data_IF_961012794125
#
_entry.id   IF_961012794125
#
_cell.length_a   1.000
_cell.length_b   1.000
_cell.length_c   1.000
_cell.angle_alpha   90.00
_cell.angle_beta   90.00
_cell.angle_gamma   90.00
#
_symmetry.space_group_name_H-M   'P 1'
#
loop_
_entity.id
_entity.type
_entity.pdbx_description
1 polymer ?
#
# COMPACT_ATOMS: atom_id res chain seq x y z
N UNK A 1 34.31 -26.41 14.83
CA UNK A 1 34.53 -26.11 12.72
C UNK A 1 34.62 -25.57 12.68
N UNK A 2 36.06 -25.44 11.86
CA UNK A 2 36.71 -24.42 11.11
C UNK A 2 35.34 -23.62 9.75
N UNK A 3 35.30 -22.76 10.04
CA UNK A 3 34.69 -22.12 9.15
C UNK A 3 35.82 -21.72 7.53
N UNK A 4 35.40 -22.37 6.36
CA UNK A 4 36.64 -22.64 5.51
C UNK A 4 36.46 -20.64 5.47
N UNK A 5 37.81 -20.06 4.96
CA UNK A 5 38.06 -18.77 4.62
C UNK A 5 37.45 -18.29 3.58
N UNK A 6 37.11 -18.99 2.83
CA UNK A 6 35.78 -18.66 1.14
C UNK A 6 34.88 -18.40 1.77
N UNK A 7 34.05 -19.04 2.74
CA UNK A 7 32.94 -19.17 3.38
C UNK A 7 32.91 -17.70 4.04
N UNK A 8 33.89 -17.72 4.73
CA UNK A 8 34.18 -16.31 5.79
C UNK A 8 33.96 -15.08 4.76
N UNK A 9 35.08 -15.19 3.51
CA UNK A 9 34.91 -13.90 2.52
C UNK A 9 33.91 -13.60 2.12
N UNK A 10 32.67 -14.74 1.81
CA UNK A 10 31.69 -14.33 1.00
C UNK A 10 30.54 -13.80 2.28
N UNK A 11 30.77 -14.32 3.49
CA UNK A 11 29.86 -13.90 4.45
C UNK A 11 30.22 -11.95 5.01
N UNK A 12 31.70 -11.83 4.89
CA UNK A 12 32.35 -10.49 4.69
C UNK A 12 31.56 -9.63 3.32
N UNK A 13 31.58 -10.19 2.20
CA UNK A 13 30.87 -9.13 1.26
C UNK A 13 29.55 -8.92 1.29
N UNK A 14 28.49 -10.02 1.13
CA UNK A 14 27.50 -9.97 1.54
C UNK A 14 27.20 -8.77 2.91
N UNK A 15 28.21 -8.77 3.89
CA UNK A 15 27.59 -8.30 4.70
C UNK A 15 28.20 -6.29 4.74
N UNK A 16 29.02 -6.47 3.46
CA UNK A 16 29.13 -4.59 2.90
C UNK A 16 27.80 -4.69 2.14
N UNK A 17 27.03 -5.53 1.40
CA UNK A 17 26.31 -5.24 0.47
C UNK A 17 24.65 -5.11 1.31
N UNK A 18 24.26 -5.55 2.52
CA UNK A 18 23.21 -5.79 3.40
C UNK A 18 23.63 -6.22 4.67
N UNK A 19 22.52 -5.77 5.25
CA UNK A 19 21.80 -6.90 6.66
C UNK A 19 22.62 -8.43 7.05
N UNK A 20 23.21 -9.49 7.50
CA UNK A 20 23.28 -10.73 7.74
C UNK A 20 22.76 -10.47 8.66
N UNK A 21 21.96 -12.09 8.43
CA UNK A 21 21.06 -12.53 9.74
C UNK A 21 21.78 -13.04 11.29
N UNK A 22 21.51 -13.33 12.03
CA UNK A 22 22.57 -12.90 13.53
C UNK A 22 23.53 -14.01 13.38
N UNK A 23 22.74 -15.40 13.08
CA UNK A 23 23.46 -16.33 12.76
C UNK A 23 24.66 -16.73 11.83
N UNK A 24 24.62 -15.54 10.58
CA UNK A 24 25.77 -15.75 9.74
C UNK A 24 26.63 -14.20 10.37
N UNK A 25 26.19 -13.25 11.33
CA UNK A 25 27.09 -12.69 11.73
C UNK A 25 28.09 -13.42 12.73
N UNK A 26 27.40 -13.95 13.66
CA UNK A 26 28.10 -15.31 14.91
C UNK A 26 29.16 -15.52 13.80
N UNK A 27 28.90 -16.41 12.46
CA UNK A 27 29.61 -17.06 11.84
C UNK A 27 30.85 -16.04 11.09
N UNK A 28 30.28 -15.15 10.32
CA UNK A 28 31.26 -14.04 10.12
C UNK A 28 32.41 -13.77 11.57
N UNK A 29 32.02 -13.71 12.74
CA UNK A 29 32.77 -12.99 13.60
C UNK A 29 34.00 -14.21 13.96
N UNK A 30 33.12 -15.40 14.31
CA UNK A 30 33.96 -16.55 14.45
C UNK A 30 35.20 -16.84 13.50
N UNK A 31 34.84 -16.59 11.76
CA UNK A 31 35.73 -16.48 10.76
C UNK A 31 36.90 -15.28 10.74
N UNK A 32 36.53 -14.15 11.44
CA UNK A 32 37.57 -13.38 11.26
C UNK A 32 38.16 -12.75 12.87
N UNK A 33 37.78 -14.28 13.53
CA UNK A 33 38.57 -14.45 15.02
C UNK A 33 39.84 -15.50 14.52
N UNK A 34 39.12 -16.49 13.70
CA UNK A 34 40.11 -17.23 13.06
C UNK A 34 41.44 -16.55 11.86
N UNK A 35 40.93 -15.90 11.29
CA UNK A 35 41.85 -15.34 10.16
C UNK A 35 42.44 -13.94 10.15
N UNK A 36 43.84 -13.46 10.41
CA UNK A 36 44.07 -12.46 10.22
C UNK A 36 44.06 -11.85 8.90
N UNK A 37 44.08 -12.89 7.94
CA UNK A 37 43.85 -11.96 6.13
C UNK A 37 42.31 -11.98 6.36
N UNK A 38 41.28 -12.24 6.55
CA UNK A 38 40.19 -11.74 6.92
C UNK A 38 39.88 -10.39 7.13
N UNK A 39 40.61 -10.30 8.46
CA UNK A 39 40.51 -8.75 9.46
C UNK A 39 41.33 -7.67 8.24
N UNK A 40 42.47 -8.22 7.71
CA UNK A 40 42.98 -7.27 6.47
C UNK A 40 42.14 -6.95 5.47
N UNK A 41 41.27 -7.77 5.14
CA UNK A 41 40.32 -7.96 4.01
C UNK A 41 39.15 -7.31 4.64
N UNK A 42 38.72 -7.11 5.46
CA UNK A 42 37.83 -6.07 6.32
C UNK A 42 38.16 -4.89 6.38
N UNK A 43 39.23 -4.37 6.58
CA UNK A 43 39.81 -3.16 7.27
C UNK A 43 40.06 -2.38 5.96
N UNK A 44 40.38 -3.38 4.87
CA UNK A 44 40.37 -2.48 3.17
C UNK A 44 38.99 -2.19 2.93
N UNK A 45 38.24 -3.10 2.77
CA UNK A 45 36.54 -2.49 2.26
C UNK A 45 36.27 -1.56 3.11
N UNK A 46 36.51 -1.37 4.25
CA UNK A 46 35.58 -0.49 4.91
C UNK A 46 36.45 0.81 4.64
N UNK A 47 37.89 1.13 4.41
CA UNK A 47 38.33 2.11 4.11
C UNK A 47 38.57 2.54 2.60
N UNK A 48 37.84 1.60 1.72
CA UNK A 48 37.35 1.56 0.84
C UNK A 48 36.18 2.84 0.27
N UNK A 49 35.16 2.17 1.34
CA UNK A 49 33.40 2.43 1.64
C UNK A 49 33.96 4.23 2.20
N UNK A 50 34.83 4.44 2.57
CA UNK A 50 34.80 5.66 3.40
C UNK A 50 35.49 6.82 2.51
N UNK A 51 36.35 6.04 2.02
CA UNK A 51 36.82 6.73 0.26
C UNK A 51 35.43 7.32 -0.59
N UNK A 52 34.76 6.23 -0.97
CA UNK A 52 33.49 6.29 -1.59
C UNK A 52 32.82 7.07 -1.33
N UNK A 53 32.25 7.06 0.51
CA UNK A 53 31.30 8.15 1.40
C UNK A 53 31.90 9.41 0.94
N UNK A 54 33.17 9.81 0.98
CA UNK A 54 33.47 11.26 0.57
C UNK A 54 33.43 11.48 -0.68
N UNK A 55 33.40 10.46 -1.78
CA UNK A 55 32.83 11.37 -2.59
C UNK A 55 31.45 11.26 -3.27
N UNK A 56 30.48 11.03 -2.30
CA UNK A 56 29.65 11.34 -2.38
C UNK A 56 28.85 12.92 -2.25
N UNK A 57 28.64 13.24 -3.17
CA UNK A 57 28.04 14.96 -2.37
C UNK A 57 26.87 14.37 -1.82
N UNK A 58 27.12 16.11 -0.84
CA UNK A 58 25.67 16.02 0.28
C UNK A 58 24.10 15.73 -0.66
N UNK A 59 23.46 14.78 -0.30
CA UNK A 59 22.13 15.21 -1.11
C UNK A 59 21.45 16.10 -1.12
N UNK A 60 21.17 17.29 -2.39
CA UNK A 60 20.82 18.77 -2.12
C UNK A 60 19.58 18.59 -1.46
N UNK A 61 19.02 20.05 -0.79
CA UNK A 61 18.09 19.69 -0.05
C UNK A 61 16.64 19.65 -1.11
N UNK A 62 17.09 20.59 -1.97
CA UNK A 62 16.06 20.32 -3.25
C UNK A 62 15.82 18.75 -4.30
N UNK A 63 16.64 18.18 -4.10
CA UNK A 63 16.38 16.97 -4.70
C UNK A 63 15.36 16.13 -3.42
N UNK A 64 15.81 16.33 -2.47
CA UNK A 64 15.08 15.52 -1.40
C UNK A 64 13.58 16.15 -0.92
N UNK A 65 13.61 17.24 -1.06
CA UNK A 65 12.16 18.16 -1.02
C UNK A 65 11.26 17.47 -2.78
N UNK A 66 12.01 17.50 -3.50
CA UNK A 66 11.21 16.72 -4.74
C UNK A 66 10.89 15.29 -4.86
N UNK A 67 11.13 14.64 -4.50
CA UNK A 67 11.26 13.22 -4.01
C UNK A 67 9.97 13.00 -2.97
N UNK A 68 10.57 13.75 -1.58
CA UNK A 68 9.10 13.55 -0.96
C UNK A 68 7.98 14.43 -0.70
N UNK A 69 7.92 15.11 -2.05
CA UNK A 69 6.64 15.83 -2.88
C UNK A 69 6.18 15.05 -4.00
N UNK A 70 6.68 14.37 -4.40
CA UNK A 70 6.55 13.16 -5.37
C UNK A 70 5.51 11.89 -4.62
N UNK A 71 6.25 11.76 -3.44
CA UNK A 71 6.05 10.21 -2.61
C UNK A 71 4.28 10.85 -2.07
N UNK A 72 4.03 11.65 -1.24
CA UNK A 72 3.42 12.07 -0.80
C UNK A 72 1.97 12.87 -1.70
N UNK A 73 2.24 13.05 -3.38
CA UNK A 73 1.45 13.55 -4.29
C UNK A 73 0.29 11.87 -4.49
N UNK A 74 1.60 11.37 -4.88
CA UNK A 74 1.42 9.43 -5.14
C UNK A 74 0.21 9.18 -4.18
N UNK A 75 0.77 9.81 -2.68
CA UNK A 75 -0.32 8.75 -1.81
C UNK A 75 -1.66 9.34 -1.46
N UNK A 76 -1.75 10.81 -1.89
CA UNK A 76 -2.63 11.80 -1.66
C UNK A 76 -3.67 11.09 -2.74
N UNK A 77 -3.52 10.60 -4.13
CA UNK A 77 -4.01 10.45 -5.35
C UNK A 77 -4.61 8.98 -5.50
N UNK A 78 -3.83 8.54 -4.37
CA UNK A 78 -4.63 6.91 -4.05
C UNK A 78 -5.64 7.06 -3.22
N UNK A 79 -5.43 7.84 -2.19
CA UNK A 79 -6.65 8.20 -1.17
C UNK A 79 -7.57 8.65 -1.66
N UNK A 80 -7.45 9.77 -2.27
CA UNK A 80 -9.02 10.42 -3.40
C UNK A 80 -9.55 9.61 -3.80
N UNK A 81 -9.07 8.54 -4.98
CA UNK A 81 -9.54 7.17 -5.54
C UNK A 81 -10.34 6.85 -4.37
N UNK A 82 -9.78 5.94 -3.44
CA UNK A 82 -10.62 5.39 -2.44
C UNK A 82 -11.49 6.02 -2.35
N UNK A 83 -11.56 7.36 -1.47
CA UNK A 83 -12.55 7.26 -1.08
C UNK A 83 -13.67 8.06 -2.30
N UNK A 84 -13.50 8.55 -3.52
CA UNK A 84 -14.41 8.26 -4.38
C UNK A 84 -15.42 7.15 -5.02
N UNK A 85 -14.58 5.85 -4.88
CA UNK A 85 -15.01 4.43 -5.08
C UNK A 85 -15.98 4.30 -3.88
N UNK A 86 -15.82 4.51 -2.58
CA UNK A 86 -16.36 3.79 -1.46
C UNK A 86 -18.22 5.15 -1.73
N UNK A 87 -17.42 6.24 -2.12
CA UNK A 87 -18.76 7.38 -2.35
C UNK A 87 -19.85 7.09 -3.22
N UNK A 88 -19.48 6.32 -4.56
CA UNK A 88 -19.89 5.32 -5.48
C UNK A 88 -20.91 4.62 -5.27
N UNK A 89 -19.86 3.87 -4.58
CA UNK A 89 -20.61 2.33 -3.65
C UNK A 89 -21.70 3.05 -2.99
N UNK A 90 -21.82 3.82 -2.53
CA UNK A 90 -22.84 3.82 -1.23
C UNK A 90 -24.27 4.66 -1.84
N UNK A 91 -23.85 5.70 -2.96
CA UNK A 91 -25.06 5.96 -3.59
C UNK A 91 -25.39 4.81 -4.54
N UNK A 92 -24.72 4.05 -4.99
CA UNK A 92 -25.43 2.98 -5.92
C UNK A 92 -26.34 1.93 -5.06
N UNK A 93 -25.36 1.67 -3.82
CA UNK A 93 -26.13 0.98 -2.69
C UNK A 93 -27.74 1.34 -2.49
N UNK A 94 -27.77 3.09 -2.08
CA UNK A 94 -29.01 3.62 -2.07
C UNK A 94 -29.78 3.62 -2.66
N UNK A 95 -29.63 3.24 -4.19
CA UNK A 95 -30.46 3.27 -5.65
C UNK A 95 -30.96 2.05 -5.75
N UNK A 96 -30.29 1.12 -5.31
CA UNK A 96 -30.76 -0.26 -5.34
C UNK A 96 -31.01 -0.95 -4.21
N UNK A 97 -31.23 0.06 -3.02
CA UNK A 97 -32.47 -0.06 -2.20
C UNK A 97 -33.36 0.34 -2.16
N UNK A 98 -33.54 1.83 -2.75
CA UNK A 98 -34.52 2.30 -3.19
C UNK A 98 -35.33 1.51 -4.33
N UNK A 99 -34.90 0.89 -5.57
CA UNK A 99 -35.33 0.12 -6.68
C UNK A 99 -35.88 -1.05 -5.58
N UNK A 100 -35.42 -1.79 -5.04
CA UNK A 100 -35.37 -3.13 -4.24
C UNK A 100 -36.95 -2.81 -3.38
N UNK A 101 -36.95 -1.53 -2.83
CA UNK A 101 -38.20 -1.36 -1.77
C UNK A 101 -39.58 -0.66 -2.61
N UNK A 102 -38.73 -0.78 -3.92
CA UNK A 102 -40.15 -0.15 -4.70
C UNK A 102 -40.50 -1.67 -5.65
N UNK A 103 -40.09 -2.51 -5.57
CA UNK A 103 -39.94 -3.81 -6.34
C UNK A 103 -40.68 -4.55 -5.38
N UNK A 104 -40.50 -4.93 -4.16
CA UNK A 104 -40.93 -5.86 -3.06
C UNK A 104 -42.63 -5.93 -2.59
N UNK A 105 -43.24 -4.77 -2.99
CA UNK A 105 -44.96 -5.16 -2.65
C UNK A 105 -45.42 -5.53 -4.24
N UNK A 106 -45.20 -5.35 -4.83
CA UNK A 106 -45.68 -5.22 -5.98
C UNK A 106 -45.47 -6.61 -6.90
N UNK A 107 -43.75 -7.29 -6.72
CA UNK A 107 -43.37 -8.31 -7.79
C UNK A 107 -43.06 -7.78 -9.42
N UNK A 108 -43.36 -6.17 -9.31
CA UNK A 108 -42.93 -6.32 -10.25
C UNK A 108 -42.69 -4.35 -10.44
N UNK A 109 -41.87 -3.72 -11.37
CA UNK A 109 -41.79 -2.46 -11.17
C UNK A 109 -42.71 -1.83 -12.15
N UNK A 110 -43.69 -1.45 -11.33
CA UNK A 110 -44.88 -0.50 -12.46
C UNK A 110 -44.22 1.22 -12.16
N UNK A 111 -44.50 1.77 -13.36
CA UNK A 111 -43.70 2.92 -13.40
C UNK A 111 -44.63 4.34 -12.74
N UNK A 112 -45.88 3.91 -12.22
CA UNK A 112 -46.61 4.61 -11.80
C UNK A 112 -46.32 4.49 -10.29
N UNK A 113 -45.95 3.75 -9.87
CA UNK A 113 -45.42 3.30 -8.26
C UNK A 113 -43.79 4.12 -8.09
N UNK A 114 -43.21 3.99 -9.29
CA UNK A 114 -42.06 4.94 -9.11
C UNK A 114 -42.18 6.58 -8.98
N UNK A 115 -43.45 7.01 -9.85
CA UNK A 115 -43.76 8.38 -9.76
C UNK A 115 -44.65 8.87 -8.92
N UNK A 116 -44.92 7.64 -7.81
CA UNK A 116 -45.32 8.33 -6.58
C UNK A 116 -46.97 8.32 -6.85
N UNK A 117 -47.67 7.73 -7.98
CA UNK A 117 -48.83 7.87 -8.19
C UNK A 117 -50.04 6.97 -7.84
N UNK A 118 -49.72 6.12 -6.98
CA UNK A 118 -50.43 4.96 -6.43
C UNK A 118 -51.28 5.27 -5.59
N UNK A 119 -51.58 6.68 -4.84
CA UNK A 119 -52.61 7.39 -4.40
C UNK A 119 -53.86 7.34 -4.61
N UNK A 120 -54.29 7.21 -6.03
CA UNK A 120 -55.19 7.35 -6.79
C UNK A 120 -55.65 5.67 -6.99
N UNK A 121 -56.42 5.05 -6.33
CA UNK A 121 -57.02 3.94 -6.19
C UNK A 121 -58.09 4.37 -7.08
N UNK A 122 -58.92 3.95 -7.93
CA UNK A 122 -60.01 4.64 -8.66
C UNK A 122 -61.48 3.90 -7.71
N UNK A 123 -61.18 3.35 -6.58
CA UNK A 123 -62.55 3.04 -6.03
C UNK A 123 -62.50 4.26 -4.69
N UNK A 124 -61.55 5.27 -4.60
CA UNK A 124 -61.64 6.77 -3.81
C UNK A 124 -62.16 7.22 -4.74
N UNK A 125 -62.14 7.62 -6.51
CA UNK A 125 -63.15 7.98 -7.24
C UNK A 125 -64.17 8.18 -7.16
N UNK A 126 -65.19 6.94 -6.78
CA UNK A 126 -66.84 6.87 -6.85
C UNK A 126 -67.13 7.14 -5.41
N UNK A 127 -66.21 7.61 -4.41
CA UNK A 127 -66.82 8.18 -3.11
C UNK A 127 -67.13 9.69 -3.62
N UNK A 128 -66.56 10.59 -4.33
CA UNK A 128 -66.85 11.61 -4.16
C UNK A 128 -67.41 12.33 -4.92
N UNK A 129 -68.65 11.06 -5.95
CA UNK A 129 -69.61 11.29 -6.86
C UNK A 129 -71.00 10.96 -6.43
N UNK A 130 -70.55 11.00 -5.18
CA UNK A 130 -72.45 10.45 -4.96
C UNK A 130 -73.11 11.15 -3.52
N UNK A 131 -72.04 12.57 -3.40
CA UNK A 131 -72.63 13.97 -2.54
C UNK A 131 -73.32 15.01 -3.65
#
# INVERSE_FOLDING_TARGET
MAISEEKGRALLLRAMDGQLGQEEQAELQLALAASETLRREQAQLEKMRGMLASLRPEPSQAFTGRVMNAVRQRQRETRILTWVTRVAAACLLIFALGLLSLYWPEGRLDTDAVLGLDSLSPDDAVTLLVE
#
